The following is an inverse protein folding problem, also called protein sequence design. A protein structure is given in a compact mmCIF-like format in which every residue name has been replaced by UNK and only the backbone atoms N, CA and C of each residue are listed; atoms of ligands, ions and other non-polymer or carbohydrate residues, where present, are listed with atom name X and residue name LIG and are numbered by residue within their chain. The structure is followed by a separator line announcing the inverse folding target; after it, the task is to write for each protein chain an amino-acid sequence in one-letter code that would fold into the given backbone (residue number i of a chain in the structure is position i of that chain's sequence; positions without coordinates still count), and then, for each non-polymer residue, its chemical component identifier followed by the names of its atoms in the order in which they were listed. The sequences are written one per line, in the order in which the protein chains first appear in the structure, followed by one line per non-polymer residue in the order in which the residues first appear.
data_IF_281439344396
#
_entry.id   IF_281439344396
#
_cell.length_a   1.000
_cell.length_b   1.000
_cell.length_c   1.000
_cell.angle_alpha   90.00
_cell.angle_beta   90.00
_cell.angle_gamma   90.00
#
_symmetry.space_group_name_H-M   'P 1'
#
loop_
_entity.id
_entity.type
_entity.pdbx_description
1 polymer ?
#
# COMPACT_ATOMS: atom_id res chain seq x y z
N UNK A 1 -4.50 7.81 -7.87
CA UNK A 1 -3.99 6.87 -7.07
C UNK A 1 -4.76 6.98 -6.25
N UNK A 2 -5.73 5.87 -6.08
CA UNK A 2 -6.73 5.46 -4.90
C UNK A 2 -6.54 5.64 -3.08
N UNK A 3 -6.53 6.74 -2.80
CA UNK A 3 -6.50 5.84 -1.41
C UNK A 3 -7.71 5.77 -0.39
N UNK A 4 -7.52 4.58 -0.95
CA UNK A 4 -8.61 3.77 -0.13
C UNK A 4 -8.49 3.50 1.83
N UNK A 5 -8.63 4.98 2.12
CA UNK A 5 -8.60 4.71 3.80
C UNK A 5 -10.33 4.55 3.92
N UNK A 6 -10.22 2.93 4.87
CA UNK A 6 -11.47 2.53 5.20
C UNK A 6 -11.79 1.96 6.50
N UNK A 7 -12.39 2.89 7.50
CA UNK A 7 -13.09 2.00 8.22
C UNK A 7 -14.39 1.51 8.26
N UNK A 8 -14.31 -0.02 8.20
CA UNK A 8 -15.60 -0.37 7.55
C UNK A 8 -16.79 0.80 7.87
N UNK A 9 -17.96 1.73 7.11
CA UNK A 9 -18.78 2.53 7.44
C UNK A 9 -19.57 1.84 6.22
N UNK A 10 -20.84 0.83 7.14
CA UNK A 10 -21.65 0.84 6.46
C UNK A 10 -22.48 1.94 5.66
N UNK A 11 -22.35 2.01 4.47
CA UNK A 11 -23.65 2.94 3.06
C UNK A 11 -24.84 2.06 3.39
N UNK A 12 -25.45 2.39 4.05
CA UNK A 12 -26.57 2.08 4.25
C UNK A 12 -27.72 2.76 2.78
N UNK A 13 -28.01 2.03 1.60
CA UNK A 13 -27.91 3.00 0.46
C UNK A 13 -28.80 3.82 0.46
N UNK A 14 -29.18 4.67 0.01
CA UNK A 14 -30.26 5.26 -0.58
C UNK A 14 -30.20 5.07 -2.54
N UNK A 15 -31.36 4.96 -2.92
CA UNK A 15 -31.68 4.71 -3.88
C UNK A 15 -32.02 5.92 -4.98
N UNK A 16 -31.19 7.45 -5.00
CA UNK A 16 -31.56 8.10 -5.76
C UNK A 16 -30.11 8.76 -7.10
N UNK A 17 -30.77 8.58 -7.88
CA UNK A 17 -30.03 8.31 -9.50
C UNK A 17 -30.11 9.38 -10.01
N UNK A 18 -29.47 10.47 -9.20
CA UNK A 18 -28.84 11.72 -9.74
C UNK A 18 -27.66 12.56 -9.03
N UNK A 19 -26.79 11.37 -7.77
CA UNK A 19 -25.41 12.83 -7.16
C UNK A 19 -24.70 12.23 -8.05
N UNK A 20 -24.13 13.03 -8.88
CA UNK A 20 -23.10 13.56 -8.78
C UNK A 20 -21.80 13.24 -7.97
N UNK A 21 -20.54 12.42 -7.79
CA UNK A 21 -19.92 12.30 -6.58
C UNK A 21 -18.91 13.57 -6.70
N UNK A 22 -19.59 14.44 -5.87
CA UNK A 22 -18.64 15.71 -5.59
C UNK A 22 -17.73 15.20 -4.50
N UNK A 23 -16.18 15.53 -4.42
CA UNK A 23 -15.36 15.11 -3.82
C UNK A 23 -14.78 16.54 -3.14
N UNK A 24 -14.38 16.26 -1.24
CA UNK A 24 -14.29 17.42 -1.08
C UNK A 24 -13.39 17.12 0.22
N UNK A 25 -11.74 17.72 -0.53
CA UNK A 25 -11.05 18.04 0.56
C UNK A 25 -11.40 18.42 1.99
N UNK A 26 -11.15 17.13 2.91
CA UNK A 26 -11.69 16.86 4.79
C UNK A 26 -10.66 17.44 5.43
N UNK A 27 -9.19 17.15 4.87
CA UNK A 27 -8.15 17.19 5.78
C UNK A 27 -7.17 16.67 4.90
N UNK A 28 -5.81 17.38 5.69
CA UNK A 28 -4.23 16.89 5.00
C UNK A 28 -3.31 16.16 6.43
N UNK A 29 -3.61 14.72 6.29
CA UNK A 29 -2.68 14.08 7.04
C UNK A 29 -1.31 14.29 7.07
N UNK A 30 -0.58 14.61 8.25
CA UNK A 30 0.81 14.86 8.33
C UNK A 30 1.27 13.78 8.74
N UNK A 31 2.43 13.21 7.60
CA UNK A 31 2.67 11.98 7.32
C UNK A 31 3.24 11.12 8.68
N UNK A 32 2.83 10.33 8.28
CA UNK A 32 3.37 8.86 9.21
C UNK A 32 4.72 8.46 8.94
N UNK A 33 5.90 8.48 9.60
CA UNK A 33 7.26 8.55 8.87
C UNK A 33 6.94 7.48 7.49
N UNK A 34 6.52 8.60 6.58
CA UNK A 34 7.26 8.04 4.77
C UNK A 34 8.35 8.04 4.80
N UNK A 35 9.01 9.02 5.31
CA UNK A 35 10.95 8.99 5.48
C UNK A 35 11.45 8.10 6.33
N UNK A 36 10.65 7.05 6.86
CA UNK A 36 11.39 6.05 7.43
C UNK A 36 11.24 4.76 6.67
N UNK A 37 10.36 4.42 5.49
CA UNK A 37 10.31 3.88 4.66
C UNK A 37 11.35 4.11 3.37
N UNK A 38 12.65 4.45 3.86
CA UNK A 38 13.90 4.41 3.01
C UNK A 38 14.44 3.00 3.10
N UNK A 39 14.67 2.60 1.36
CA UNK A 39 15.15 1.10 1.38
C UNK A 39 16.20 1.31 1.41
N UNK A 40 17.33 2.40 1.09
CA UNK A 40 18.23 2.49 0.66
C UNK A 40 18.66 2.33 -0.90
N UNK A 41 19.71 1.91 -1.73
CA UNK A 41 19.50 1.91 -2.77
C UNK A 41 19.47 0.59 -3.58
N UNK A 42 18.69 -0.25 -4.14
CA UNK A 42 18.49 -1.64 -4.62
C UNK A 42 18.70 -1.44 -5.87
N UNK A 43 19.26 -3.28 -6.51
CA UNK A 43 18.92 -2.97 -7.77
C UNK A 43 17.52 -2.54 -8.84
N UNK A 44 16.74 -2.41 -8.27
CA UNK A 44 15.17 -2.14 -8.45
C UNK A 44 14.79 -0.64 -8.43
N UNK A 45 15.32 0.23 -7.04
CA UNK A 45 15.12 1.28 -6.41
C UNK A 45 17.03 2.07 -6.46
N UNK A 46 17.12 2.62 -7.38
CA UNK A 46 18.94 3.26 -7.46
C UNK A 46 18.82 4.21 -6.91
N UNK A 47 17.92 4.96 -6.08
CA UNK A 47 17.36 6.46 -5.54
C UNK A 47 17.60 5.94 -3.66
N UNK A 48 17.11 4.88 -3.42
CA UNK A 48 16.66 4.72 -2.11
C UNK A 48 15.59 5.52 -1.68
N UNK A 49 14.73 6.02 -2.59
CA UNK A 49 13.72 6.71 -2.17
C UNK A 49 12.56 6.25 -1.98
N UNK A 50 11.69 6.19 -1.62
CA UNK A 50 10.14 6.12 -1.80
C UNK A 50 9.94 6.25 -3.53
N UNK A 51 9.13 5.37 -4.44
CA UNK A 51 8.94 6.06 -5.79
C UNK A 51 7.96 5.60 -6.05
N UNK A 52 7.38 4.25 -5.63
CA UNK A 52 6.15 3.60 -6.33
C UNK A 52 5.41 2.77 -5.41
N UNK A 53 4.27 2.92 -5.56
CA UNK A 53 3.20 2.21 -4.40
C UNK A 53 1.97 1.64 -5.52
N UNK A 54 1.21 0.58 -5.04
CA UNK A 54 -0.01 0.73 -5.62
C UNK A 54 -1.38 0.67 -4.72
N UNK A 55 -1.82 -0.16 -4.13
CA UNK A 55 -2.65 -0.18 -3.02
C UNK A 55 -2.02 -0.98 -1.17
N UNK A 56 -2.62 -0.10 -0.85
CA UNK A 56 -2.35 -0.03 0.88
C UNK A 56 -4.02 -0.70 1.65
N UNK A 57 -3.61 -1.23 2.69
CA UNK A 57 -4.36 -2.27 3.49
C UNK A 57 -4.50 -1.33 5.41
N UNK A 58 -5.49 -1.00 6.01
CA UNK A 58 -5.69 -0.84 7.61
C UNK A 58 -5.79 -2.14 8.00
N UNK A 59 -5.42 -2.53 8.66
CA UNK A 59 -5.71 -3.80 9.99
C UNK A 59 -6.22 -3.07 11.05
N UNK A 60 -7.27 -3.30 11.47
CA UNK A 60 -7.93 -2.32 12.24
C UNK A 60 -7.79 -2.86 13.47
N UNK A 61 -8.04 -4.39 13.36
CA UNK A 61 -8.07 -5.69 14.54
C UNK A 61 -6.59 -5.50 15.33
N UNK A 62 -5.69 -5.23 14.49
CA UNK A 62 -4.10 -4.92 14.73
C UNK A 62 -3.45 -3.98 14.83
N UNK A 63 -4.71 -2.51 14.26
CA UNK A 63 -3.68 -1.36 14.06
C UNK A 63 -2.25 -0.86 13.31
N UNK A 64 -2.33 -1.57 12.37
CA UNK A 64 -1.43 -2.00 11.16
C UNK A 64 -1.83 -1.34 10.12
N UNK A 65 -1.06 -0.19 9.66
CA UNK A 65 -1.47 -0.21 7.66
C UNK A 65 -0.48 -1.09 7.13
N UNK A 66 -0.34 -1.70 6.46
CA UNK A 66 0.37 -1.90 5.19
C UNK A 66 0.60 -2.12 3.72
N UNK A 67 1.77 -1.17 3.44
CA UNK A 67 2.04 -0.20 1.73
C UNK A 67 2.61 -1.11 0.59
N UNK A 68 1.68 -1.91 0.16
CA UNK A 68 2.55 -2.22 -1.14
C UNK A 68 3.49 -1.65 -1.59
N UNK A 69 4.77 -1.56 -1.00
CA UNK A 69 6.09 -0.43 -2.01
C UNK A 69 6.70 -1.66 -2.72
N UNK A 70 6.24 -1.25 -4.53
CA UNK A 70 7.09 -1.92 -5.22
C UNK A 70 8.59 -1.02 -5.23
N UNK A 71 9.03 0.03 -4.41
CA UNK A 71 10.50 0.83 -4.51
C UNK A 71 11.25 -0.27 -3.27
N UNK A 72 10.34 -0.91 -2.41
CA UNK A 72 11.40 -1.55 -1.43
C UNK A 72 11.27 -3.00 -1.88
N UNK A 73 10.55 -3.43 -2.73
CA UNK A 73 10.05 -4.82 -3.20
C UNK A 73 9.69 -4.82 -1.97
N UNK A 74 8.75 -5.05 -1.24
CA UNK A 74 8.02 -5.34 0.22
C UNK A 74 6.53 -4.80 0.54
N UNK A 75 6.17 -5.46 1.43
CA UNK A 75 4.96 -4.83 1.81
C UNK A 75 5.78 -3.99 3.32
N UNK A 76 5.59 -3.12 3.62
CA UNK A 76 5.74 -2.11 4.86
C UNK A 76 4.37 -1.87 5.35
N UNK A 77 4.97 -2.09 6.94
CA UNK A 77 4.10 -2.05 8.28
C UNK A 77 4.57 -1.01 8.90
N UNK A 78 3.46 -0.40 9.15
CA UNK A 78 3.27 0.66 9.78
C UNK A 78 2.04 0.86 11.03
N UNK A 79 2.56 0.96 11.74
CA UNK A 79 1.38 1.45 13.43
C UNK A 79 0.54 2.38 12.89
N UNK A 80 -0.31 1.86 12.81
CA UNK A 80 -1.76 2.68 12.21
C UNK A 80 -2.07 3.74 13.60
N UNK A 81 -1.42 3.91 14.79
CA UNK A 81 -1.54 4.76 16.01
C UNK A 81 -1.13 5.26 15.89
N UNK A 82 0.50 5.42 15.97
CA UNK A 82 1.77 6.35 16.25
C UNK A 82 2.15 7.07 14.84
N UNK A 83 1.77 5.54 13.43
CA UNK A 83 2.53 6.12 12.65
C UNK A 83 3.73 5.69 12.10
N UNK A 84 4.47 4.65 13.63
CA UNK A 84 5.58 4.38 13.21
C UNK A 84 6.26 3.41 12.70
N UNK A 85 7.07 3.06 11.90
CA UNK A 85 7.30 1.99 10.57
C UNK A 85 7.93 0.94 12.12
N UNK A 86 7.17 -0.38 11.81
CA UNK A 86 6.65 -1.50 12.27
C UNK A 86 8.19 -2.56 11.53
N UNK A 87 8.17 -2.71 10.02
CA UNK A 87 9.37 -3.92 9.57
C UNK A 87 8.76 -4.08 8.41
N UNK A 88 9.33 -4.75 7.50
CA UNK A 88 8.83 -5.34 5.89
C UNK A 88 8.61 -6.83 5.91
N UNK A 89 7.65 -6.70 5.36
CA UNK A 89 7.24 -8.52 4.88
C UNK A 89 7.79 -8.93 3.38
N UNK A 90 7.82 -10.21 3.45
CA UNK A 90 8.46 -10.54 1.78
C UNK A 90 9.51 -9.34 1.21
N UNK A 91 10.28 -8.60 2.10
CA UNK A 91 11.22 -7.73 1.12
C UNK A 91 12.25 -8.93 0.20
N UNK A 92 12.33 -8.26 -1.03
CA UNK A 92 12.87 -8.87 -2.13
C UNK A 92 12.33 -9.57 -2.64
N UNK A 93 10.89 -10.17 -2.08
CA UNK A 93 10.59 -11.40 -2.58
C UNK A 93 9.59 -11.36 -3.88
N UNK A 94 9.15 -10.29 -4.21
CA UNK A 94 8.52 -9.19 -4.72
C UNK A 94 9.17 -9.20 -6.16
N UNK A 95 8.27 -8.51 -7.17
CA UNK A 95 8.65 -8.15 -8.54
C UNK A 95 9.78 -6.73 -8.64
N UNK A 96 8.98 -6.00 -7.70
CA UNK A 96 9.20 -4.88 -7.45
C UNK A 96 9.21 -3.63 -8.95
N UNK A 97 9.91 -2.51 -8.73
CA UNK A 97 9.79 -1.77 -9.78
C UNK A 97 10.86 -2.88 -11.09
N UNK A 98 10.09 -3.00 -11.86
CA UNK A 98 10.36 -3.32 -13.67
C UNK A 98 10.17 -2.39 -14.22
N UNK A 99 11.55 -1.46 -14.76
CA UNK A 99 11.75 -0.88 -16.07
C UNK A 99 11.31 -1.40 -17.54
N UNK A 100 10.23 -0.53 -18.12
CA UNK A 100 9.66 -0.57 -19.14
C UNK A 100 8.94 -1.67 -19.43
N UNK A 101 8.37 -1.94 -18.53
CA UNK A 101 7.18 -3.38 -18.30
C UNK A 101 6.34 -3.11 -17.10
N UNK A 102 5.39 -1.91 -17.36
CA UNK A 102 4.81 -1.10 -16.01
C UNK A 102 3.53 -2.59 -15.27
N UNK A 103 3.34 -3.66 -16.44
CA UNK A 103 1.98 -4.16 -16.03
C UNK A 103 3.00 -5.80 -15.52
N UNK A 104 4.53 -5.18 -14.66
CA UNK A 104 4.93 -6.54 -14.41
C UNK A 104 5.62 -5.81 -12.67
N UNK A 105 5.20 -4.70 -12.59
CA UNK A 105 5.73 -4.53 -11.16
C UNK A 105 5.08 -4.80 -10.43
N UNK A 106 5.44 -4.95 -8.62
CA UNK A 106 4.83 -5.35 -7.52
C UNK A 106 5.92 -5.11 -6.32
N UNK A 107 5.15 -5.17 -5.04
CA UNK A 107 3.44 -5.63 -4.70
C UNK A 107 2.65 -4.93 -5.47
N UNK A 108 1.55 -5.27 -5.67
CA UNK A 108 0.16 -4.33 -6.43
C UNK A 108 -0.57 -3.94 -5.58
N UNK A 109 -0.44 -4.71 -4.17
CA UNK A 109 -1.64 -4.74 -3.44
C UNK A 109 -1.38 -5.30 -1.66
N UNK A 110 -2.06 -5.09 -1.05
CA UNK A 110 -2.22 -5.98 -0.10
C UNK A 110 -3.84 -6.10 0.71
N UNK A 111 -3.48 -7.24 1.29
CA UNK A 111 -4.81 -7.58 2.31
C UNK A 111 -5.04 -8.16 3.48
N UNK A 112 -5.39 -7.86 4.60
CA UNK A 112 -5.72 -8.75 5.17
C UNK A 112 -6.98 -9.91 5.78
N UNK A 113 -6.71 -11.24 6.50
CA UNK A 113 -7.91 -11.26 6.49
C UNK A 113 -7.69 -11.15 8.44
N UNK A 114 -9.05 -11.90 9.15
CA UNK A 114 -9.68 -12.30 10.72
C UNK A 114 -8.37 -12.86 11.56
N UNK A 115 -8.05 -13.80 10.49
CA UNK A 115 -6.77 -14.69 11.37
C UNK A 115 -5.48 -14.18 11.26
N UNK A 116 -5.21 -13.29 10.70
CA UNK A 116 -4.02 -12.12 10.64
C UNK A 116 -3.43 -12.81 9.30
N UNK A 117 -3.40 -13.13 8.50
CA UNK A 117 -2.88 -14.06 7.40
C UNK A 117 -2.94 -12.57 6.39
N UNK A 118 -1.66 -12.25 5.68
CA UNK A 118 -1.39 -10.85 4.97
C UNK A 118 -1.93 -11.43 3.15
N UNK A 119 -2.19 -11.19 2.65
CA UNK A 119 -2.23 -11.63 1.35
C UNK A 119 -2.02 -10.65 0.22
N UNK A 120 -0.56 -10.72 -0.32
CA UNK A 120 -0.07 -9.56 -1.13
C UNK A 120 -0.49 -10.23 -2.85
N UNK A 121 -0.78 -8.89 -3.90
CA UNK A 121 -0.68 -9.46 -5.14
C UNK A 121 0.33 -8.39 -5.58
N UNK A 122 1.04 -9.29 -6.62
CA UNK A 122 2.54 -9.25 -7.27
C UNK A 122 2.53 -9.63 -8.76
N UNK A 123 3.30 -8.75 -9.20
CA UNK A 123 4.25 -8.91 -10.52
C UNK A 123 4.65 -9.87 -10.93
N UNK A 124 4.97 -10.16 -12.51
CA UNK A 124 5.38 -11.72 -12.81
C UNK A 124 6.95 -11.45 -12.69
N UNK A 125 7.60 -12.31 -11.29
CA UNK A 125 8.96 -12.42 -11.35
C UNK A 125 9.32 -13.65 -12.49
N UNK A 126 10.35 -13.54 -13.28
CA UNK A 126 10.85 -14.34 -13.81
C UNK A 126 10.57 -14.60 -15.83
N UNK A 127 9.68 -14.13 -15.83
CA UNK A 127 9.14 -13.85 -17.43
C UNK A 127 8.10 -14.89 -17.41
N UNK A 128 7.82 -14.87 -19.19
CA UNK A 128 6.64 -15.89 -19.84
C UNK A 128 7.67 -16.78 -20.64
#
# INVERSE_FOLDING_TARGET
MLLSVGPAAVARGDSDRDTSTVYRHIGTVTEPAIAAIAAGPTATNPTGKFASFDISWVDNQRNVYYLADRSNNAVDMIDAIDGSFIGFLGKGDFAGVISGSPNRNGPDGVVTDRQGNVWVGDGLIGGV
#
